data_IF_752379581169
#
_entry.id   IF_752379581169
#
_cell.length_a   1.000
_cell.length_b   1.000
_cell.length_c   1.000
_cell.angle_alpha   90.00
_cell.angle_beta   90.00
_cell.angle_gamma   90.00
#
_symmetry.space_group_name_H-M   'P 1'
#
loop_
_entity.id
_entity.type
_entity.pdbx_description
1 polymer ?
#
# COMPACT_ATOMS: atom_id res chain seq x y z
N UNK A 1 11.45 43.36 -33.64
CA UNK A 1 12.84 43.27 -33.67
C UNK A 1 13.13 42.50 -32.19
N UNK A 2 13.47 41.42 -31.90
CA UNK A 2 14.48 40.22 -32.58
C UNK A 2 13.96 38.84 -32.80
N UNK A 3 13.69 38.32 -33.90
CA UNK A 3 13.21 37.22 -33.73
C UNK A 3 14.58 36.38 -34.23
N UNK A 4 15.70 36.72 -33.08
CA UNK A 4 16.78 35.82 -34.22
C UNK A 4 16.41 34.81 -33.87
N UNK A 5 16.55 33.44 -34.94
CA UNK A 5 16.15 32.24 -34.30
C UNK A 5 17.27 31.32 -33.78
N UNK A 6 16.72 30.51 -32.43
CA UNK A 6 17.96 30.40 -31.51
C UNK A 6 18.93 29.87 -32.25
N UNK A 7 20.26 30.13 -31.72
CA UNK A 7 21.77 29.22 -32.24
C UNK A 7 21.48 28.13 -31.72
N UNK A 8 21.57 27.10 -32.89
CA UNK A 8 21.58 25.52 -32.55
C UNK A 8 22.60 25.46 -31.41
N UNK A 9 23.56 25.64 -30.22
CA UNK A 9 23.47 25.58 -28.79
C UNK A 9 23.06 26.06 -28.03
N UNK A 10 21.71 27.51 -28.17
CA UNK A 10 20.84 27.76 -27.05
C UNK A 10 19.38 26.53 -27.28
N UNK A 11 19.18 26.27 -28.62
CA UNK A 11 18.31 25.16 -28.61
C UNK A 11 18.84 23.73 -27.80
N UNK A 12 20.26 23.77 -28.08
CA UNK A 12 20.42 22.37 -27.30
C UNK A 12 20.49 22.43 -25.99
N UNK A 13 21.27 24.06 -25.26
CA UNK A 13 21.29 24.10 -24.35
C UNK A 13 19.61 24.32 -23.22
N UNK A 14 18.52 25.05 -23.93
CA UNK A 14 16.77 24.50 -24.20
C UNK A 14 16.47 23.06 -23.44
N UNK A 15 16.96 22.18 -24.70
CA UNK A 15 16.79 21.07 -24.48
C UNK A 15 17.30 20.25 -22.98
N UNK A 16 18.33 20.69 -22.99
CA UNK A 16 19.28 19.88 -22.05
C UNK A 16 18.42 20.23 -20.45
N UNK A 17 17.94 21.75 -20.29
CA UNK A 17 17.57 22.46 -19.49
C UNK A 17 15.92 21.27 -19.45
N UNK A 18 15.35 21.44 -20.47
CA UNK A 18 14.05 20.59 -20.17
C UNK A 18 14.32 18.82 -19.68
N UNK A 19 15.38 18.40 -20.14
CA UNK A 19 15.29 17.06 -20.13
C UNK A 19 16.19 16.71 -18.63
N UNK A 20 17.17 17.56 -18.14
CA UNK A 20 17.34 18.24 -16.84
C UNK A 20 15.96 17.92 -15.46
N UNK A 21 15.06 19.02 -15.91
CA UNK A 21 13.75 19.40 -15.31
C UNK A 21 12.82 18.29 -14.82
N UNK A 22 12.77 17.51 -16.68
CA UNK A 22 11.98 16.18 -16.60
C UNK A 22 12.67 15.08 -15.30
N UNK A 23 13.90 14.78 -15.25
CA UNK A 23 14.89 13.94 -15.29
C UNK A 23 14.57 14.69 -13.12
N UNK A 24 14.53 15.34 -13.13
CA UNK A 24 14.29 15.78 -11.33
C UNK A 24 12.72 15.46 -11.26
N UNK A 25 12.03 16.01 -12.15
CA UNK A 25 10.25 15.95 -11.54
C UNK A 25 9.75 14.81 -11.66
N UNK A 26 10.94 13.76 -12.11
CA UNK A 26 10.52 11.79 -12.22
C UNK A 26 11.08 11.09 -10.74
N UNK A 27 12.06 12.09 -10.03
CA UNK A 27 12.82 11.53 -9.10
C UNK A 27 11.30 11.52 -7.82
N UNK A 28 10.97 10.77 -7.08
CA UNK A 28 10.02 10.81 -6.06
C UNK A 28 11.59 10.87 -4.67
N UNK A 29 11.12 11.89 -3.93
CA UNK A 29 11.86 12.01 -2.43
C UNK A 29 12.13 10.89 -1.95
N UNK A 30 13.16 10.76 -1.02
CA UNK A 30 12.86 9.42 -0.21
C UNK A 30 12.57 9.71 1.32
N UNK A 31 12.72 11.21 1.51
CA UNK A 31 11.72 11.47 2.65
C UNK A 31 10.49 11.58 2.57
N UNK A 32 9.79 11.73 1.54
CA UNK A 32 8.63 11.05 1.07
C UNK A 32 7.80 9.69 1.02
N UNK A 33 8.75 8.77 0.26
CA UNK A 33 8.81 7.14 0.15
C UNK A 33 8.54 6.86 1.72
N UNK A 34 9.47 7.23 2.68
CA UNK A 34 9.62 6.96 4.09
C UNK A 34 8.60 7.27 4.89
N UNK A 35 8.21 8.36 4.67
CA UNK A 35 6.84 8.86 5.15
C UNK A 35 5.09 7.87 4.53
N UNK A 36 5.82 7.67 3.40
CA UNK A 36 4.65 6.22 3.02
C UNK A 36 4.89 5.34 4.14
N UNK A 37 6.17 4.82 3.96
CA UNK A 37 6.71 3.59 4.98
C UNK A 37 5.63 3.69 6.21
N UNK A 38 5.94 4.77 6.95
CA UNK A 38 5.66 4.81 7.74
C UNK A 38 4.14 4.72 8.25
N UNK A 39 3.86 5.24 7.37
CA UNK A 39 1.97 5.53 7.57
C UNK A 39 1.76 3.65 6.90
N UNK A 40 1.91 2.58 6.49
CA UNK A 40 2.17 1.65 6.01
C UNK A 40 2.21 1.02 6.86
N UNK A 41 3.40 0.89 8.00
CA UNK A 41 3.72 0.24 9.14
C UNK A 41 2.52 0.81 10.50
N UNK A 42 2.45 1.50 10.40
CA UNK A 42 1.23 1.98 11.19
C UNK A 42 -0.17 1.95 11.12
N UNK A 43 -0.38 1.45 9.65
CA UNK A 43 -1.79 0.79 9.63
C UNK A 43 -1.82 -0.56 9.82
N UNK A 44 -0.80 -0.90 9.78
CA UNK A 44 -0.73 -2.43 9.93
C UNK A 44 -0.87 -3.04 11.31
N UNK A 45 0.24 -2.03 12.42
CA UNK A 45 0.10 -2.49 13.48
C UNK A 45 -1.20 -1.92 14.23
N UNK A 46 -2.09 -0.77 13.49
CA UNK A 46 -3.47 -0.69 14.15
C UNK A 46 -4.41 -1.81 13.47
N UNK A 47 -4.08 -2.17 12.60
CA UNK A 47 -4.88 -3.57 11.96
C UNK A 47 -4.93 -4.54 12.82
N UNK A 48 -3.59 -5.01 13.23
CA UNK A 48 -3.25 -6.08 14.06
C UNK A 48 -4.03 -5.81 15.54
N UNK A 49 -3.83 -4.52 16.13
CA UNK A 49 -4.67 -3.88 17.69
C UNK A 49 -6.00 -4.49 17.49
N UNK A 50 -6.07 -4.05 16.64
CA UNK A 50 -7.64 -4.30 15.87
C UNK A 50 -8.44 -5.75 16.09
N UNK A 51 -7.92 -6.85 15.36
CA UNK A 51 -7.58 -7.72 14.87
C UNK A 51 -7.22 -8.46 16.37
N UNK A 52 -6.61 -8.36 17.21
CA UNK A 52 -6.62 -8.79 18.21
C UNK A 52 -7.78 -8.69 19.35
N UNK A 53 -8.28 -7.35 19.50
CA UNK A 53 -9.47 -6.91 19.57
C UNK A 53 -10.82 -8.07 19.90
N UNK A 54 -10.75 -8.04 18.18
CA UNK A 54 -11.72 -8.92 17.75
C UNK A 54 -11.81 -10.64 18.10
N UNK A 55 -10.56 -11.23 18.37
CA UNK A 55 -9.97 -12.31 18.83
C UNK A 55 -10.63 -12.42 20.13
N UNK A 56 -10.49 -11.80 21.18
CA UNK A 56 -10.26 -11.36 22.95
C UNK A 56 -12.06 -11.41 22.81
N UNK A 57 -12.76 -10.67 22.15
CA UNK A 57 -14.03 -10.15 21.73
C UNK A 57 -14.17 -11.86 21.52
N UNK A 58 -14.58 -12.57 20.47
CA UNK A 58 -14.76 -13.89 20.13
C UNK A 58 -14.22 -14.86 21.15
N UNK A 59 -13.83 -14.78 22.25
CA UNK A 59 -12.51 -15.92 23.00
C UNK A 59 -13.93 -15.24 24.55
N UNK A 60 -14.21 -14.10 24.44
CA UNK A 60 -15.22 -13.74 25.50
C UNK A 60 -16.29 -14.10 25.56
N UNK A 61 -16.74 -14.05 23.55
CA UNK A 61 -18.34 -14.79 23.23
C UNK A 61 -18.49 -16.42 23.29
N UNK A 62 -17.56 -16.98 23.49
CA UNK A 62 -17.67 -18.81 23.30
C UNK A 62 -18.11 -18.66 24.68
N UNK A 63 -17.40 -18.27 25.71
CA UNK A 63 -18.39 -18.60 27.67
C UNK A 63 -19.74 -18.38 27.33
N UNK A 64 -20.58 -17.03 26.64
CA UNK A 64 -21.38 -16.44 26.49
C UNK A 64 -22.40 -17.67 25.79
N UNK A 65 -21.70 -18.36 24.82
CA UNK A 65 -22.53 -19.54 23.78
C UNK A 65 -22.49 -20.55 24.75
N UNK A 66 -21.64 -21.12 25.95
CA UNK A 66 -22.01 -22.18 27.23
C UNK A 66 -23.21 -22.17 28.14
N UNK A 67 -23.07 -20.43 28.39
CA UNK A 67 -24.27 -19.85 29.54
C UNK A 67 -25.63 -19.80 28.58
N UNK A 68 -26.31 -19.56 27.65
CA UNK A 68 -27.09 -19.30 26.94
C UNK A 68 -27.01 -19.69 24.85
N UNK A 69 -26.78 -20.87 24.73
CA UNK A 69 -26.85 -21.05 23.13
C UNK A 69 -27.75 -20.84 22.24
N UNK A 70 -29.24 -20.55 23.02
CA UNK A 70 -30.36 -20.39 21.79
C UNK A 70 -30.48 -18.87 21.45
N UNK A 71 -29.67 -17.62 22.46
CA UNK A 71 -29.31 -16.33 21.75
C UNK A 71 -28.21 -16.12 21.34
N UNK A 72 -27.43 -17.37 21.33
CA UNK A 72 -25.59 -16.71 21.22
C UNK A 72 -25.47 -17.45 19.73
N UNK A 73 -25.81 -18.80 19.59
CA UNK A 73 -25.62 -19.38 18.26
C UNK A 73 -26.15 -18.36 16.51
N UNK A 74 -27.29 -17.53 16.30
CA UNK A 74 -27.47 -17.42 15.63
C UNK A 74 -26.55 -16.02 15.21
N UNK A 75 -25.95 -15.03 16.66
CA UNK A 75 -25.31 -14.12 16.52
C UNK A 75 -23.51 -14.52 16.10
N UNK A 76 -23.25 -15.49 16.86
CA UNK A 76 -22.24 -16.95 16.39
C UNK A 76 -21.88 -16.69 14.82
N UNK A 77 -23.05 -17.15 14.43
CA UNK A 77 -23.28 -17.18 12.67
C UNK A 77 -22.78 -16.46 11.58
N UNK A 78 -23.70 -14.96 12.56
CA UNK A 78 -23.08 -14.10 11.46
C UNK A 78 -22.30 -13.03 11.42
N UNK A 79 -21.07 -13.60 12.60
CA UNK A 79 -20.22 -12.76 13.18
C UNK A 79 -19.14 -13.45 12.46
N UNK A 80 -19.52 -14.99 12.61
CA UNK A 80 -18.65 -15.74 11.25
C UNK A 80 -18.73 -15.80 10.01
N UNK A 81 -20.04 -15.14 9.29
CA UNK A 81 -20.15 -15.16 8.34
C UNK A 81 -19.46 -13.50 7.77
N UNK A 82 -19.31 -13.10 8.62
CA UNK A 82 -18.80 -11.63 8.35
C UNK A 82 -17.39 -11.49 8.38
N UNK A 83 -16.72 -12.50 9.44
CA UNK A 83 -15.14 -12.70 9.19
C UNK A 83 -14.73 -13.47 8.01
N UNK A 84 -15.70 -14.13 7.57
CA UNK A 84 -15.01 -14.54 6.08
C UNK A 84 -15.41 -13.98 5.07
N UNK A 85 -16.34 -13.33 4.88
CA UNK A 85 -16.41 -11.70 3.80
C UNK A 85 -14.97 -11.13 4.34
N UNK A 86 -15.01 -10.95 5.62
CA UNK A 86 -13.34 -9.52 5.69
C UNK A 86 -12.74 -10.40 5.30
N UNK A 87 -12.23 -11.87 5.26
CA UNK A 87 -10.87 -12.87 4.84
C UNK A 87 -10.97 -12.72 3.39
N UNK A 88 -12.09 -12.68 2.80
CA UNK A 88 -12.01 -12.92 1.54
C UNK A 88 -11.36 -11.46 0.91
N UNK A 89 -11.93 -10.63 0.87
CA UNK A 89 -11.60 -8.99 0.82
C UNK A 89 -10.16 -8.82 1.18
N UNK A 90 -9.61 -9.08 2.52
CA UNK A 90 -7.90 -9.38 2.94
C UNK A 90 -7.34 -10.27 1.82
N UNK A 91 -7.70 -11.59 1.20
CA UNK A 91 -6.02 -12.36 0.91
C UNK A 91 -7.08 -11.65 -0.91
N UNK A 92 -8.00 -11.05 -0.98
CA UNK A 92 -7.79 -10.33 -2.26
C UNK A 92 -6.72 -9.11 -2.07
N UNK A 93 -7.02 -8.13 -1.12
CA UNK A 93 -6.06 -7.43 -0.95
C UNK A 93 -4.54 -6.98 -1.07
N UNK A 94 -4.27 -8.45 -0.16
CA UNK A 94 -2.55 -9.31 -0.21
C UNK A 94 -2.41 -10.00 -1.64
N UNK A 95 -3.38 -10.17 -2.20
CA UNK A 95 -2.82 -10.92 -3.55
C UNK A 95 -2.56 -10.08 -4.43
N UNK A 96 -3.23 -8.97 -4.71
CA UNK A 96 -2.99 -7.04 -5.45
C UNK A 96 -1.86 -6.82 -5.08
N UNK A 97 -1.58 -6.73 -3.57
CA UNK A 97 0.44 -6.18 -3.00
C UNK A 97 1.11 -7.05 -3.46
N UNK A 98 0.90 -8.37 -3.60
CA UNK A 98 1.71 -9.37 -3.90
C UNK A 98 2.31 -8.92 -5.52
N UNK A 99 1.15 -8.82 -6.52
CA UNK A 99 1.44 -8.94 -7.91
C UNK A 99 2.29 -7.82 -8.02
N UNK A 100 1.90 -6.53 -7.10
CA UNK A 100 2.34 -5.25 -7.29
C UNK A 100 4.26 -5.37 -6.71
N UNK A 101 4.53 -6.01 -5.86
CA UNK A 101 5.61 -6.54 -5.13
C UNK A 101 6.39 -7.26 -6.37
N UNK A 102 5.82 -7.92 -6.97
CA UNK A 102 6.57 -8.86 -7.91
C UNK A 102 6.83 -8.14 -8.91
N UNK A 103 5.94 -7.39 -9.53
CA UNK A 103 6.28 -6.06 -10.88
C UNK A 103 7.28 -5.12 -10.56
N UNK A 104 7.42 -4.60 -8.97
CA UNK A 104 8.30 -3.83 -8.75
C UNK A 104 9.80 -4.50 -8.36
N UNK A 105 10.05 -5.57 -8.57
CA UNK A 105 11.65 -6.32 -8.51
C UNK A 105 11.85 -6.73 -6.83
N UNK A 106 10.50 -6.99 -6.00
CA UNK A 106 10.34 -7.63 -4.92
C UNK A 106 10.76 -6.97 -3.37
N UNK A 107 11.20 -7.62 -2.47
CA UNK A 107 11.52 -6.70 -1.16
C UNK A 107 13.13 -7.18 -1.03
N UNK A 108 13.74 -6.04 -0.94
CA UNK A 108 15.44 -6.11 -0.15
C UNK A 108 15.75 -6.57 1.08
N UNK A 109 16.06 -7.20 1.67
CA UNK A 109 16.34 -7.17 2.86
C UNK A 109 17.63 -6.25 3.66
N UNK A 110 18.10 -5.79 2.74
CA UNK A 110 19.03 -4.83 3.03
C UNK A 110 18.77 -3.70 3.34
N UNK A 111 17.27 -3.20 2.23
CA UNK A 111 16.81 -1.62 2.29
C UNK A 111 15.79 -1.50 3.76
N UNK A 112 15.61 -2.99 3.64
CA UNK A 112 14.01 -3.58 4.64
C UNK A 112 12.72 -2.44 3.98
N UNK A 113 12.89 -2.60 2.44
CA UNK A 113 11.89 -2.02 1.80
C UNK A 113 12.01 -2.78 0.25
N UNK A 114 10.63 -2.10 -0.17
CA UNK A 114 10.00 -2.45 -1.42
C UNK A 114 11.39 -2.37 -3.10
N UNK A 115 11.77 -2.40 -3.52
CA UNK A 115 13.04 -2.46 -4.44
C UNK A 115 12.52 -1.39 -5.21
N UNK A 116 11.35 -1.02 -5.84
CA UNK A 116 10.84 -0.03 -7.04
C UNK A 116 9.86 0.40 -6.26
N UNK A 117 10.00 1.23 -4.81
CA UNK A 117 8.91 1.73 -3.87
C UNK A 117 8.66 3.09 -4.76
N UNK A 118 9.66 3.60 -5.94
CA UNK A 118 9.62 4.88 -6.66
C UNK A 118 9.01 4.50 -7.86
N UNK A 119 8.86 3.52 -8.32
CA UNK A 119 8.44 3.38 -9.59
C UNK A 119 6.78 3.36 -9.78
N UNK A 120 6.58 4.61 -10.13
CA UNK A 120 5.14 4.89 -10.84
C UNK A 120 3.97 4.50 -11.69
N UNK A 121 4.93 3.76 -12.99
CA UNK A 121 4.42 3.33 -13.83
C UNK A 121 3.71 1.52 -13.54
N UNK A 122 3.92 1.30 -12.41
CA UNK A 122 3.71 -0.46 -12.71
C UNK A 122 1.80 -0.57 -11.58
N UNK A 123 1.62 0.70 -11.19
CA UNK A 123 0.28 1.37 -10.86
C UNK A 123 -0.89 1.65 -12.24
N UNK A 124 0.26 1.77 -13.43
CA UNK A 124 -0.97 2.13 -14.44
C UNK A 124 -1.91 1.77 -15.03
N UNK A 125 -1.27 -0.39 -15.00
CA UNK A 125 -1.73 -1.19 -15.46
C UNK A 125 -2.80 -2.02 -14.71
N UNK A 126 -3.00 -1.72 -13.68
CA UNK A 126 -4.00 -2.33 -13.02
C UNK A 126 -5.31 -0.59 -13.21
#
# INVERSE_FOLDING_TARGET
MAGGKETPRQRMIGILYLVLLGLIALNVPDSLLNAFKNISDSLNASKSNVQAGINNTYEAFQQKIKEQPDRAKPIEAKARQASSLVKELEDYTESLKKELVEKTGGFDENLQDYKGRDNLDVTADF
#
